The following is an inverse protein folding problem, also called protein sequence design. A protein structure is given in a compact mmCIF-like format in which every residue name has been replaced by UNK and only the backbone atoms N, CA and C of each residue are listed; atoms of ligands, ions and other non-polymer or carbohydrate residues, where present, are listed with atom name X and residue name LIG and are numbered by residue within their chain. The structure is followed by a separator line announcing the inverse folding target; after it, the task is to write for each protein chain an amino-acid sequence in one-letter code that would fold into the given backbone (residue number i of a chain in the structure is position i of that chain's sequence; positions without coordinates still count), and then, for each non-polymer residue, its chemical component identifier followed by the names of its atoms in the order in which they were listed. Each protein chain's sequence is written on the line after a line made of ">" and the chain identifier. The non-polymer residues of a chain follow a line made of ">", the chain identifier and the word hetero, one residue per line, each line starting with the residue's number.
data_IF_180283881714
#
_entry.id   IF_180283881714
#
_cell.length_a   1.000
_cell.length_b   1.000
_cell.length_c   1.000
_cell.angle_alpha   90.00
_cell.angle_beta   90.00
_cell.angle_gamma   90.00
#
_symmetry.space_group_name_H-M   'P 1'
#
loop_
_entity.id
_entity.type
_entity.pdbx_description
1 polymer ?
#
# COMPACT_ATOMS: atom_id res chain seq x y z
N UNK A 1 -18.34 6.67 -14.91
CA UNK A 1 -18.05 8.00 -13.86
C UNK A 1 -18.46 8.74 -13.41
N UNK A 2 -18.34 9.08 -12.27
CA UNK A 2 -19.09 10.79 -12.05
C UNK A 2 -17.47 11.57 -11.47
N UNK A 3 -17.64 12.32 -12.26
CA UNK A 3 -16.91 13.24 -11.92
C UNK A 3 -16.98 14.63 -11.38
N UNK A 4 -15.89 15.22 -10.36
CA UNK A 4 -16.10 15.86 -9.34
C UNK A 4 -14.89 16.72 -8.87
N UNK A 5 -14.81 18.30 -9.02
CA UNK A 5 -13.49 18.81 -8.57
C UNK A 5 -13.55 18.84 -7.14
N UNK A 6 -12.16 18.89 -6.96
CA UNK A 6 -11.75 19.49 -5.81
C UNK A 6 -11.95 20.85 -5.54
N UNK A 7 -12.40 21.42 -4.78
CA UNK A 7 -11.99 23.35 -4.12
C UNK A 7 -10.65 23.34 -4.13
N UNK A 8 -9.64 24.43 -4.60
CA UNK A 8 -8.71 24.43 -4.12
C UNK A 8 -7.18 24.07 -4.97
N UNK A 9 -7.47 24.21 -6.33
CA UNK A 9 -6.25 24.14 -7.22
C UNK A 9 -5.85 22.37 -6.75
N UNK A 10 -6.67 21.03 -7.04
CA UNK A 10 -6.40 19.94 -6.99
C UNK A 10 -6.78 19.54 -8.34
N UNK A 11 -6.38 18.41 -8.91
CA UNK A 11 -6.95 17.57 -9.48
C UNK A 11 -8.35 17.14 -9.86
N UNK A 12 -9.15 17.47 -11.37
CA UNK A 12 -10.06 16.54 -11.26
C UNK A 12 -9.96 15.48 -11.13
N UNK A 13 -11.13 14.34 -10.06
CA UNK A 13 -11.37 13.12 -9.74
C UNK A 13 -12.23 12.49 -10.27
N UNK A 14 -12.34 11.10 -10.63
CA UNK A 14 -13.13 10.48 -10.93
C UNK A 14 -14.18 9.02 -9.85
N UNK A 15 -15.14 8.64 -9.65
CA UNK A 15 -15.18 7.76 -8.91
C UNK A 15 -16.15 7.05 -9.23
N UNK A 16 -15.47 5.61 -9.66
CA UNK A 16 -16.21 4.59 -10.29
C UNK A 16 -17.87 3.90 -9.53
N UNK A 17 -18.52 4.05 -10.50
CA UNK A 17 -19.91 3.91 -9.44
C UNK A 17 -19.99 2.56 -9.41
N UNK A 18 -19.32 1.36 -9.66
CA UNK A 18 -19.38 -0.10 -9.82
C UNK A 18 -18.67 -0.26 -8.13
N UNK A 19 -17.39 -0.09 -8.37
CA UNK A 19 -16.45 -0.24 -7.47
C UNK A 19 -15.87 1.18 -5.88
N UNK A 20 -16.24 2.13 -6.31
CA UNK A 20 -16.12 3.21 -5.56
C UNK A 20 -14.40 3.82 -6.09
N UNK A 21 -13.96 3.05 -6.40
CA UNK A 21 -11.96 3.40 -6.87
C UNK A 21 -12.57 4.64 -7.22
N UNK A 22 -11.64 5.80 -6.65
CA UNK A 22 -11.03 6.76 -7.02
C UNK A 22 -9.55 7.40 -7.94
N UNK A 23 -9.98 7.39 -8.94
CA UNK A 23 -9.22 7.93 -10.26
C UNK A 23 -9.14 9.40 -10.40
N UNK A 24 -7.27 10.13 -10.36
CA UNK A 24 -7.24 11.27 -10.56
C UNK A 24 -7.65 11.40 -12.39
N UNK A 25 -7.60 12.70 -12.94
CA UNK A 25 -8.29 12.74 -14.22
C UNK A 25 -7.07 12.67 -14.96
N UNK A 26 -6.42 13.47 -14.52
CA UNK A 26 -4.99 13.67 -15.57
C UNK A 26 -3.67 12.87 -14.94
N UNK A 27 -3.61 11.56 -15.50
CA UNK A 27 -2.66 10.72 -15.44
C UNK A 27 -1.07 11.06 -15.88
N UNK A 28 0.08 10.74 -14.92
CA UNK A 28 1.40 11.08 -15.47
C UNK A 28 1.64 10.28 -16.27
N UNK A 29 2.39 10.13 -17.22
CA UNK A 29 3.25 8.97 -17.88
C UNK A 29 4.10 8.22 -17.06
N UNK A 30 4.04 7.08 -17.68
CA UNK A 30 5.05 5.89 -16.71
C UNK A 30 6.63 6.47 -16.37
N UNK A 31 7.56 7.07 -17.44
CA UNK A 31 8.54 7.47 -17.56
C UNK A 31 8.59 8.69 -16.96
N UNK A 32 7.82 9.58 -16.48
CA UNK A 32 7.54 10.69 -15.83
C UNK A 32 7.86 9.92 -14.50
N UNK A 33 6.59 9.30 -14.03
CA UNK A 33 6.76 8.36 -12.80
C UNK A 33 7.55 8.25 -11.84
N UNK A 34 8.56 7.28 -13.21
CA UNK A 34 9.65 6.62 -12.33
C UNK A 34 10.77 7.11 -12.72
N UNK A 35 10.49 8.37 -12.93
CA UNK A 35 11.87 9.68 -13.16
C UNK A 35 11.79 10.11 -11.59
N UNK A 36 10.42 10.78 -11.43
CA UNK A 36 10.23 11.10 -10.32
C UNK A 36 10.62 10.21 -8.86
N UNK A 37 10.25 8.77 -8.57
CA UNK A 37 10.71 7.86 -7.92
C UNK A 37 12.02 7.95 -7.25
N UNK A 38 13.01 7.90 -9.00
CA UNK A 38 14.73 7.69 -8.74
C UNK A 38 15.02 8.96 -8.13
N UNK A 39 14.89 9.97 -8.70
CA UNK A 39 15.51 11.40 -8.56
C UNK A 39 15.07 12.08 -7.30
N UNK A 40 13.49 12.07 -6.84
CA UNK A 40 12.86 12.94 -5.98
C UNK A 40 12.33 11.99 -4.92
N UNK A 41 11.62 11.19 -4.95
CA UNK A 41 10.77 10.65 -3.92
C UNK A 41 12.13 10.38 -2.50
N UNK A 42 12.72 9.83 -2.72
CA UNK A 42 13.62 9.34 -1.52
C UNK A 42 14.35 10.68 -0.82
N UNK A 43 15.06 11.75 -1.24
CA UNK A 43 14.87 13.11 -0.50
C UNK A 43 13.67 13.87 0.07
N UNK A 44 12.42 13.49 -0.30
CA UNK A 44 11.34 14.46 0.14
C UNK A 44 11.32 13.12 1.64
N UNK A 45 10.85 12.02 1.42
CA UNK A 45 10.29 11.29 1.78
C UNK A 45 11.15 9.97 2.72
N UNK A 46 12.61 9.82 2.13
CA UNK A 46 12.89 8.71 2.98
C UNK A 46 13.56 8.42 3.84
N UNK A 47 13.84 9.48 4.90
CA UNK A 47 13.24 9.39 6.75
C UNK A 47 12.07 8.66 7.41
N UNK A 48 11.01 8.99 5.91
CA UNK A 48 9.71 8.13 7.10
C UNK A 48 9.85 6.89 6.74
N UNK A 49 10.72 6.49 5.84
CA UNK A 49 11.04 4.61 5.32
C UNK A 49 11.80 4.53 6.32
N UNK A 50 12.74 5.21 7.49
CA UNK A 50 13.02 4.57 8.28
C UNK A 50 12.55 4.54 9.94
N UNK A 51 12.51 4.20 10.56
CA UNK A 51 11.75 3.92 11.88
C UNK A 51 11.10 3.36 12.60
N UNK A 52 11.02 3.51 13.85
CA UNK A 52 10.20 2.38 14.76
C UNK A 52 8.88 2.38 14.11
N UNK A 53 7.84 3.26 13.34
CA UNK A 53 6.39 3.00 13.08
C UNK A 53 6.44 2.33 11.67
N UNK A 54 7.91 2.23 10.71
CA UNK A 54 7.73 1.47 9.46
C UNK A 54 8.23 0.21 9.92
N UNK A 55 8.42 -0.34 11.02
CA UNK A 55 9.17 -1.89 11.62
C UNK A 55 7.52 -2.02 12.21
N UNK A 56 6.93 -0.96 12.75
CA UNK A 56 5.58 -1.80 13.47
C UNK A 56 4.55 -2.46 12.46
N UNK A 57 4.32 -1.75 11.28
CA UNK A 57 3.17 -1.87 10.21
C UNK A 57 4.06 -3.45 9.65
N UNK A 58 5.71 -3.05 9.56
CA UNK A 58 6.19 -4.69 8.71
C UNK A 58 6.07 -5.66 9.68
N UNK A 59 6.25 -5.81 11.03
CA UNK A 59 5.95 -6.98 12.07
C UNK A 59 4.29 -7.58 11.71
N UNK A 60 3.25 -6.35 12.31
CA UNK A 60 2.08 -6.65 11.65
C UNK A 60 1.83 -6.76 9.96
N UNK A 61 2.66 -6.65 9.22
CA UNK A 61 1.76 -7.19 7.61
C UNK A 61 2.58 -8.87 7.70
N UNK A 62 3.96 -8.81 8.52
CA UNK A 62 4.42 -10.50 8.49
C UNK A 62 3.42 -11.31 9.57
N UNK A 63 2.95 -10.76 10.59
CA UNK A 63 1.84 -11.67 11.22
C UNK A 63 0.79 -11.69 10.47
N UNK A 64 0.27 -10.64 9.56
CA UNK A 64 -1.32 -11.29 8.79
C UNK A 64 -0.37 -12.89 7.59
N UNK A 65 0.70 -12.34 7.60
CA UNK A 65 0.57 -13.27 6.10
C UNK A 65 1.55 -14.63 6.78
N UNK A 66 1.98 -15.24 8.17
CA UNK A 66 2.37 -16.01 8.82
C UNK A 66 1.38 -16.77 9.25
N UNK A 67 0.43 -15.98 9.62
CA UNK A 67 -1.00 -16.09 10.24
C UNK A 67 -2.34 -17.36 9.13
N UNK A 68 -1.92 -16.60 8.10
CA UNK A 68 -2.55 -17.23 7.00
C UNK A 68 -1.63 -18.39 5.85
N UNK A 69 -0.33 -18.25 6.29
CA UNK A 69 0.75 -18.83 5.21
C UNK A 69 1.55 -19.91 6.76
N UNK A 70 1.42 -21.19 6.96
CA UNK A 70 1.52 -22.22 7.90
C UNK A 70 3.66 -21.98 7.79
N UNK A 71 3.93 -22.43 6.67
CA UNK A 71 5.64 -22.14 6.41
C UNK A 71 6.72 -20.94 6.19
N UNK A 72 7.68 -20.79 6.41
CA UNK A 72 8.12 -19.95 5.23
C UNK A 72 8.22 -19.82 3.85
N UNK A 73 8.28 -19.00 3.13
CA UNK A 73 8.85 -19.45 1.89
C UNK A 73 9.21 -17.97 1.28
N UNK A 74 8.93 -17.99 0.19
CA UNK A 74 9.59 -16.65 -1.00
C UNK A 74 8.83 -15.76 -0.96
N UNK A 75 9.13 -14.26 -0.34
CA UNK A 75 8.06 -13.06 -0.06
C UNK A 75 8.58 -12.02 -1.22
N UNK A 76 7.74 -11.01 -1.89
CA UNK A 76 7.98 -10.27 -2.93
C UNK A 76 7.73 -9.02 -2.72
N UNK A 77 8.88 -8.16 -2.30
CA UNK A 77 7.77 -6.63 -1.77
C UNK A 77 8.19 -6.14 -2.73
N UNK A 78 7.24 -5.18 -3.57
CA UNK A 78 6.90 -4.61 -4.52
C UNK A 78 7.21 -2.88 -3.73
N UNK A 79 8.18 -1.70 -4.45
CA UNK A 79 8.48 -0.54 -3.75
C UNK A 79 8.96 -0.71 -2.41
N UNK A 80 9.69 -1.73 -2.00
CA UNK A 80 10.23 -2.17 -0.82
C UNK A 80 11.16 -1.18 -0.28
N UNK A 81 11.56 -0.28 -0.44
CA UNK A 81 12.08 0.59 -0.04
C UNK A 81 13.30 0.07 0.74
N UNK A 82 13.83 0.88 2.08
CA UNK A 82 14.66 0.03 2.30
C UNK A 82 15.25 -1.32 2.74
N UNK A 83 14.09 -2.10 2.71
CA UNK A 83 13.84 -3.39 2.91
C UNK A 83 13.44 -3.53 4.24
N UNK A 84 12.41 -3.03 4.69
CA UNK A 84 12.08 -2.92 5.84
C UNK A 84 11.46 -4.69 6.17
N UNK A 85 10.27 -4.95 5.57
CA UNK A 85 9.41 -5.52 5.43
C UNK A 85 10.51 -6.85 4.98
N UNK A 86 11.26 -6.74 4.21
CA UNK A 86 12.20 -8.20 3.97
C UNK A 86 13.55 -8.62 4.89
N UNK A 87 13.52 -7.37 5.42
CA UNK A 87 14.05 -7.62 7.02
C UNK A 87 13.41 -8.71 7.80
N UNK A 88 12.14 -8.13 8.32
CA UNK A 88 11.25 -8.36 8.83
C UNK A 88 10.91 -10.22 8.50
N UNK A 89 10.91 -10.67 7.30
CA UNK A 89 10.47 -11.56 6.60
C UNK A 89 11.67 -12.43 7.31
N UNK A 90 12.85 -11.75 6.98
CA UNK A 90 14.29 -12.96 7.06
C UNK A 90 14.06 -13.21 8.23
N UNK A 91 13.87 -12.31 9.53
CA UNK A 91 13.91 -12.52 10.68
C UNK A 91 12.86 -13.68 11.61
N UNK A 92 11.96 -14.27 10.06
CA UNK A 92 11.04 -15.41 10.53
C UNK A 92 11.10 -16.36 9.10
N UNK A 93 12.65 -16.57 8.67
CA UNK A 93 13.06 -17.46 8.00
C UNK A 93 12.36 -17.35 6.88
N UNK A 94 11.61 -16.43 6.01
CA UNK A 94 11.59 -15.92 4.71
C UNK A 94 12.94 -15.31 4.25
N UNK A 95 12.48 -15.81 2.43
CA UNK A 95 13.36 -15.15 1.46
C UNK A 95 12.99 -14.33 0.96
N UNK A 96 13.67 -13.24 0.75
CA UNK A 96 12.84 -11.83 0.40
C UNK A 96 13.46 -11.41 -0.84
N UNK A 97 12.60 -11.04 -1.76
CA UNK A 97 13.05 -10.40 -3.23
C UNK A 97 12.50 -8.91 -2.88
N UNK A 98 13.19 -8.14 -3.34
CA UNK A 98 12.31 -6.59 -3.31
C UNK A 98 12.58 -6.40 -4.66
N UNK A 99 11.49 -5.19 -5.30
CA UNK A 99 11.77 -4.34 -6.62
C UNK A 99 11.71 -2.73 -5.45
N UNK A 100 12.20 -1.92 -6.34
CA UNK A 100 12.39 -0.52 -5.44
C UNK A 100 13.17 0.38 -7.20
N UNK A 101 12.65 1.21 -7.16
CA UNK A 101 12.87 2.59 -8.08
C UNK A 101 14.23 3.15 -7.79
N UNK A 102 14.15 4.23 -6.82
CA UNK A 102 14.70 4.63 -5.41
C UNK A 102 15.74 4.16 -5.41
N UNK A 103 17.44 4.66 -6.13
CA UNK A 103 18.68 4.17 -5.88
C UNK A 103 19.52 4.19 -4.61
N UNK A 104 18.94 5.72 -3.72
CA UNK A 104 19.49 5.55 -2.63
C UNK A 104 18.89 4.25 -1.60
N UNK A 105 17.42 4.05 -1.30
CA UNK A 105 16.78 2.83 -0.91
C UNK A 105 17.28 1.30 -1.38
N UNK A 106 17.29 1.63 -2.47
CA UNK A 106 17.95 0.11 -3.05
C UNK A 106 19.68 -0.29 -2.59
N UNK A 107 20.63 1.04 -2.26
CA UNK A 107 22.06 0.63 -1.94
C UNK A 107 21.57 0.52 -0.51
N UNK A 108 20.74 0.94 0.03
CA UNK A 108 20.64 1.22 1.58
C UNK A 108 20.15 -0.73 1.83
N UNK A 109 19.25 -0.74 1.61
CA UNK A 109 18.95 -2.35 0.95
C UNK A 109 20.07 -3.33 1.20
N UNK A 110 20.26 -3.06 -0.02
CA UNK A 110 21.76 -4.07 -0.38
C UNK A 110 22.92 -3.78 0.49
N UNK A 111 23.06 -3.07 1.31
CA UNK A 111 24.36 -2.84 2.11
C UNK A 111 23.99 -3.50 3.27
N UNK A 112 22.52 -3.86 3.55
CA UNK A 112 21.85 -4.51 4.74
C UNK A 112 21.83 -6.26 4.24
N UNK A 113 22.68 -6.83 2.89
CA UNK A 113 22.42 -7.82 2.49
C UNK A 113 21.27 -8.77 1.69
N UNK A 114 20.30 -7.72 1.88
CA UNK A 114 18.91 -8.03 1.27
C UNK A 114 19.19 -7.75 -0.52
N UNK A 115 18.38 -8.96 -1.09
CA UNK A 115 17.95 -9.15 -2.53
C UNK A 115 16.87 -8.15 -3.02
N UNK A 116 17.95 -6.74 -4.13
CA UNK A 116 17.26 -6.05 -4.12
C UNK A 116 16.98 -5.76 -5.85
N UNK A 117 16.19 -5.96 -6.69
CA UNK A 117 15.56 -5.03 -8.06
C UNK A 117 15.91 -3.33 -8.31
N UNK A 118 16.59 -2.99 -8.35
CA UNK A 118 16.64 -1.46 -8.62
C UNK A 118 15.74 -1.61 -10.35
N UNK A 119 14.38 -1.45 -10.02
CA UNK A 119 13.64 -1.89 -11.54
C UNK A 119 12.12 -1.46 -11.02
N UNK A 120 11.03 -1.09 -12.18
CA UNK A 120 9.29 -1.31 -11.52
C UNK A 120 9.46 -2.74 -11.74
N UNK A 121 8.36 -2.97 -10.69
CA UNK A 121 8.05 -4.29 -11.33
C UNK A 121 7.28 -4.44 -12.42
N UNK A 122 7.01 -3.78 -13.51
CA UNK A 122 6.67 -3.94 -14.65
C UNK A 122 7.59 -3.93 -15.42
N UNK A 123 8.32 -4.99 -17.00
CA UNK A 123 8.21 -6.43 -16.53
C UNK A 123 8.36 -6.53 -15.59
N UNK A 124 7.84 -7.85 -14.98
CA UNK A 124 8.69 -8.96 -13.67
C UNK A 124 9.56 -10.13 -14.22
N UNK A 125 10.81 -9.66 -13.63
CA UNK A 125 11.83 -11.00 -14.29
C UNK A 125 11.25 -12.31 -13.92
N UNK A 126 10.38 -12.81 -12.69
CA UNK A 126 10.44 -13.80 -11.29
C UNK A 126 9.59 -14.53 -12.85
N UNK A 127 9.69 -16.14 -12.42
CA UNK A 127 9.23 -16.82 -12.96
C UNK A 127 7.23 -17.22 -12.19
N UNK A 128 6.44 -17.49 -13.13
CA UNK A 128 5.26 -17.99 -12.59
C UNK A 128 5.39 -18.86 -11.84
N UNK A 129 4.28 -19.12 -10.83
CA UNK A 129 4.38 -19.52 -9.25
C UNK A 129 5.59 -19.86 -8.78
N UNK A 130 6.21 -18.70 -8.79
CA UNK A 130 7.26 -18.90 -7.73
C UNK A 130 7.11 -18.40 -6.58
N UNK A 131 6.42 -17.39 -6.19
CA UNK A 131 6.67 -16.69 -5.13
C UNK A 131 4.85 -17.44 -4.06
N UNK A 132 5.27 -17.18 -2.33
CA UNK A 132 4.48 -17.55 -1.28
C UNK A 132 3.75 -16.38 -1.03
N UNK A 133 4.20 -15.37 -1.41
CA UNK A 133 3.80 -13.74 -0.70
C UNK A 133 4.07 -12.69 -1.79
N UNK A 134 3.03 -12.01 -2.16
CA UNK A 134 3.30 -10.78 -2.85
C UNK A 134 2.76 -9.74 -1.96
N UNK A 135 3.66 -8.54 -1.74
CA UNK A 135 3.12 -7.00 -0.82
C UNK A 135 3.28 -5.84 -1.68
N UNK A 136 2.50 -5.02 -1.59
CA UNK A 136 1.98 -3.66 -1.48
C UNK A 136 1.96 -2.89 -0.45
N UNK A 137 3.34 -2.37 -0.18
CA UNK A 137 2.78 -1.48 1.09
C UNK A 137 2.93 -0.28 0.66
N UNK A 138 1.84 0.73 0.50
CA UNK A 138 1.42 2.00 0.07
C UNK A 138 2.09 2.19 -1.29
N UNK A 139 1.72 1.56 -2.38
CA UNK A 139 2.68 1.54 -3.48
C UNK A 139 1.39 1.18 -4.67
N UNK A 140 0.63 0.35 -4.48
CA UNK A 140 -0.58 0.14 -5.30
C UNK A 140 -1.33 1.79 -6.27
N UNK A 141 -1.31 2.19 -5.42
CA UNK A 141 -2.19 3.92 -5.25
C UNK A 141 -1.18 4.85 -6.21
N UNK A 142 0.10 4.29 -6.40
CA UNK A 142 0.70 5.15 -6.95
C UNK A 142 1.50 4.72 -8.46
N UNK A 143 1.07 3.44 -8.46
CA UNK A 143 1.36 2.56 -10.32
C UNK A 143 0.48 3.64 -11.09
N UNK A 144 1.00 3.59 -12.41
CA UNK A 144 0.12 3.69 -13.60
C UNK A 144 -0.28 2.86 -13.88
N UNK A 145 0.02 1.68 -13.81
CA UNK A 145 -1.07 0.38 -14.11
C UNK A 145 -0.98 -0.33 -13.15
N UNK A 146 -1.92 -0.05 -11.99
CA UNK A 146 -1.63 -0.76 -10.62
C UNK A 146 -2.79 -2.43 -11.25
N UNK A 147 -3.64 -2.31 -12.15
CA UNK A 147 -4.42 -3.78 -12.42
C UNK A 147 -3.91 -4.10 -13.33
N UNK A 148 -2.60 -3.97 -14.31
CA UNK A 148 -1.19 -5.15 -14.71
C UNK A 148 -0.24 -5.10 -13.92
N UNK A 149 -0.17 -4.68 -12.96
CA UNK A 149 0.73 -4.70 -11.23
C UNK A 149 0.15 -6.14 -10.81
N UNK A 150 -1.25 -5.76 -10.18
CA UNK A 150 -1.91 -6.98 -9.79
C UNK A 150 -2.25 -8.49 -10.58
N UNK A 151 -2.72 -7.98 -11.94
CA UNK A 151 -2.15 -9.10 -12.62
C UNK A 151 -1.01 -10.13 -12.41
N UNK A 152 0.17 -9.48 -13.01
CA UNK A 152 1.89 -10.09 -12.69
C UNK A 152 1.43 -10.60 -11.27
N UNK A 153 1.05 -9.97 -10.46
CA UNK A 153 1.36 -10.48 -8.94
C UNK A 153 0.70 -11.91 -8.74
N UNK A 154 -0.71 -11.85 -9.64
CA UNK A 154 -1.43 -13.54 -9.49
C UNK A 154 -0.48 -14.39 -10.09
N UNK A 155 0.31 -13.83 -11.60
CA UNK A 155 1.12 -14.80 -12.34
C UNK A 155 2.18 -15.15 -11.42
N UNK A 156 2.83 -14.29 -10.81
CA UNK A 156 4.28 -14.89 -9.78
C UNK A 156 3.75 -15.60 -8.71
N UNK A 157 2.40 -15.35 -8.13
CA UNK A 157 2.29 -16.23 -6.71
C UNK A 157 2.00 -17.46 -7.08
N UNK A 158 2.60 -18.52 -6.43
CA UNK A 158 1.73 -19.82 -6.53
C UNK A 158 0.35 -20.28 -6.29
N UNK A 159 0.03 -21.16 -6.46
CA UNK A 159 -1.45 -22.08 -6.00
C UNK A 159 -1.51 -22.02 -4.44
N UNK A 160 -1.99 -21.26 -3.57
CA UNK A 160 -2.29 -21.62 -2.11
C UNK A 160 -1.47 -20.06 -1.78
N UNK A 161 -0.93 -19.54 -2.58
CA UNK A 161 0.24 -18.08 -2.36
C UNK A 161 -0.47 -16.84 -1.71
N UNK A 162 -0.55 -15.92 -1.25
CA UNK A 162 -1.10 -14.78 -0.32
C UNK A 162 -0.71 -13.48 -1.37
N UNK A 163 -1.73 -12.56 -1.83
CA UNK A 163 -1.23 -11.02 -1.92
C UNK A 163 -1.88 -10.50 -0.34
N UNK A 164 -0.44 -9.51 -0.43
CA UNK A 164 -0.94 -8.23 1.14
C UNK A 164 -1.14 -6.73 -0.10
N UNK A 165 -2.01 -5.97 0.34
CA UNK A 165 -1.80 -4.77 -0.27
C UNK A 165 -2.17 -3.67 1.28
N UNK A 166 -1.52 -3.06 1.47
CA UNK A 166 -1.64 -1.41 2.30
C UNK A 166 -1.88 -0.45 1.51
N UNK A 167 -2.95 0.35 1.89
CA UNK A 167 -3.10 1.90 0.64
C UNK A 167 -3.67 2.71 2.20
N UNK A 168 -3.67 3.95 1.80
CA UNK A 168 -4.19 4.82 2.26
C UNK A 168 -6.12 4.68 2.03
N UNK A 169 -6.81 5.37 2.64
CA UNK A 169 -8.18 5.37 2.52
C UNK A 169 -8.42 6.37 1.69
N UNK A 170 -8.74 5.86 0.49
CA UNK A 170 -9.38 7.01 -0.15
C UNK A 170 -10.57 8.04 -0.50
N UNK A 171 -11.25 7.00 -0.27
CA UNK A 171 -12.49 7.45 0.13
C UNK A 171 -13.18 8.02 1.62
N UNK A 172 -11.88 7.59 2.14
CA UNK A 172 -12.20 8.54 3.15
C UNK A 172 -11.17 10.00 3.46
N UNK A 173 -10.23 9.88 2.93
CA UNK A 173 -9.42 11.22 2.70
C UNK A 173 -10.01 12.00 1.88
N UNK A 174 -10.85 11.81 0.77
CA UNK A 174 -11.65 12.24 0.12
C UNK A 174 -12.85 13.02 0.36
N UNK A 175 -13.08 12.24 1.45
CA UNK A 175 -14.89 12.93 2.19
C UNK A 175 -14.03 14.11 3.21
N UNK A 176 -12.72 13.67 3.85
CA UNK A 176 -12.09 15.21 4.90
C UNK A 176 -11.38 16.14 4.07
N UNK A 177 -10.98 16.01 2.99
CA UNK A 177 -10.55 17.08 1.98
C UNK A 177 -11.57 17.98 1.55
N UNK A 178 -12.64 17.66 1.25
CA UNK A 178 -13.86 18.02 1.00
C UNK A 178 -14.25 18.93 1.78
N UNK A 179 -14.68 17.87 2.77
CA UNK A 179 -15.06 19.05 4.54
C UNK A 179 -13.95 20.32 4.63
N UNK A 180 -12.57 19.75 5.01
CA UNK A 180 -11.75 21.00 5.08
C UNK A 180 -11.83 21.87 4.23
N UNK A 181 -11.95 21.67 2.78
CA UNK A 181 -11.53 22.94 1.78
C UNK A 181 -13.12 23.84 1.94
N UNK A 182 -14.30 22.94 2.45
CA UNK A 182 -15.79 23.35 2.53
C UNK A 182 -15.40 24.53 3.52
N UNK A 183 -14.28 24.20 5.06
CA UNK A 183 -14.14 25.17 5.71
C UNK A 183 -12.93 26.58 5.42
N UNK A 184 -12.15 26.32 4.18
CA UNK A 184 -11.08 27.31 3.93
C UNK A 184 -10.14 26.73 4.06
N UNK A 185 -9.68 25.57 4.61
CA UNK A 185 -8.45 25.01 5.25
C UNK A 185 -8.15 23.92 3.17
N UNK A 186 -7.04 24.74 3.12
CA UNK A 186 -6.30 23.80 2.05
C UNK A 186 -5.57 22.60 2.82
N UNK A 187 -6.24 21.45 2.15
CA UNK A 187 -5.70 20.17 2.52
C UNK A 187 -4.31 19.69 1.64
N UNK A 188 -3.20 19.53 1.43
CA UNK A 188 -2.22 18.74 0.57
C UNK A 188 -2.81 17.80 0.27
N UNK A 189 -3.63 17.29 -1.06
CA UNK A 189 -3.43 15.63 -0.96
C UNK A 189 -2.20 15.24 -1.48
N UNK A 190 -1.52 14.29 -0.84
CA UNK A 190 -0.37 13.60 -1.56
C UNK A 190 -0.82 13.11 -2.72
N UNK A 191 0.18 12.94 -3.46
CA UNK A 191 0.15 12.80 -5.11
C UNK A 191 -0.32 11.07 -5.52
N UNK A 192 -1.59 10.80 -4.82
CA UNK A 192 -2.32 9.44 -4.98
C UNK A 192 -2.52 9.45 -6.35
N UNK A 193 -2.25 8.34 -7.08
CA UNK A 193 -2.79 8.24 -8.72
C UNK A 193 -4.22 7.51 -8.59
N UNK A 194 -4.70 7.00 -7.82
CA UNK A 194 -5.92 6.33 -7.22
C UNK A 194 -6.13 6.04 -5.66
N UNK A 195 -6.98 5.77 -5.68
CA UNK A 195 -7.96 6.44 -4.03
C UNK A 195 -8.58 5.02 -3.75
N UNK A 196 -7.89 4.12 -3.11
CA UNK A 196 -8.19 2.48 -3.55
C UNK A 196 -9.18 2.75 -1.42
N UNK A 197 -10.31 1.88 -1.68
CA UNK A 197 -10.84 1.92 -0.28
C UNK A 197 -11.63 0.22 -0.32
N UNK A 198 -12.09 -0.37 0.91
CA UNK A 198 -12.73 -1.53 1.19
C UNK A 198 -13.23 -2.04 -0.35
N UNK A 199 -13.83 -1.51 -0.98
CA UNK A 199 -15.13 -2.28 -1.90
C UNK A 199 -14.12 -2.10 -2.93
N UNK A 200 -13.45 -1.42 -3.52
CA UNK A 200 -12.46 -1.06 -4.78
C UNK A 200 -11.76 -2.08 -4.68
N UNK A 201 -11.01 -2.77 -2.93
CA UNK A 201 -9.86 -3.80 -3.21
C UNK A 201 -10.14 -5.01 -3.11
N UNK A 202 -11.56 -5.19 -2.35
CA UNK A 202 -12.37 -6.25 -2.53
C UNK A 202 -12.60 -6.66 -4.35
N UNK A 203 -13.32 -5.79 -4.62
CA UNK A 203 -13.71 -6.00 -5.81
C UNK A 203 -12.89 -6.74 -6.96
N UNK A 204 -11.92 -6.08 -7.23
CA UNK A 204 -10.54 -5.84 -7.81
C UNK A 204 -10.14 -7.30 -7.62
N UNK A 205 -9.93 -7.67 -6.43
CA UNK A 205 -9.05 -8.99 -6.11
C UNK A 205 -9.89 -10.05 -6.52
N UNK A 206 -11.00 -9.96 -6.23
CA UNK A 206 -12.29 -11.08 -6.45
C UNK A 206 -12.11 -11.36 -8.00
N UNK A 207 -12.74 -10.22 -8.71
CA UNK A 207 -12.73 -10.50 -9.93
C UNK A 207 -11.14 -10.46 -10.74
N UNK A 208 -10.16 -11.05 -10.30
CA UNK A 208 -8.77 -11.54 -10.47
C UNK A 208 -8.57 -13.15 -10.43
N UNK A 209 -9.89 -13.23 -9.42
CA UNK A 209 -9.90 -14.71 -9.15
C UNK A 209 -9.36 -15.03 -7.75
N UNK A 210 -8.96 -14.30 -7.20
CA UNK A 210 -8.27 -14.44 -5.58
C UNK A 210 -9.88 -14.53 -4.38
N UNK A 211 -9.43 -15.66 -3.61
CA UNK A 211 -10.32 -16.41 -2.77
C UNK A 211 -10.13 -15.81 -1.10
N UNK A 212 -10.88 -16.08 -0.30
CA UNK A 212 -10.56 -15.90 1.10
C UNK A 212 -10.34 -13.65 1.36
N UNK A 213 -10.69 -13.44 0.20
CA UNK A 213 -10.35 -11.71 0.81
C UNK A 213 -11.13 -11.07 1.57
N UNK A 214 -10.25 -10.77 2.58
CA UNK A 214 -10.39 -9.71 3.69
C UNK A 214 -9.36 -8.72 3.46
N UNK A 215 -10.84 -7.43 3.41
CA UNK A 215 -10.41 -6.07 4.09
C UNK A 215 -10.87 -5.34 5.29
N UNK A 216 -9.38 -4.88 5.69
CA UNK A 216 -9.60 -3.98 7.00
C UNK A 216 -9.06 -3.01 7.22
N UNK A 217 -9.37 -2.15 8.10
CA UNK A 217 -8.61 -0.90 8.43
C UNK A 217 -7.07 -1.20 9.06
N UNK A 218 -6.22 -0.82 8.38
CA UNK A 218 -4.91 -0.89 8.69
C UNK A 218 -4.30 -0.15 9.90
N UNK A 219 -3.09 -0.70 11.22
CA UNK A 219 -2.65 0.38 11.76
C UNK A 219 -2.09 1.08 11.11
N UNK A 220 -2.60 2.57 11.76
CA UNK A 220 -2.06 4.09 11.73
C UNK A 220 -0.24 3.95 11.65
N UNK A 221 1.01 4.40 10.57
CA UNK A 221 1.86 4.59 10.61
C UNK A 221 1.86 6.00 11.12
N UNK A 222 3.27 6.48 11.39
CA UNK A 222 3.59 7.66 11.69
C UNK A 222 3.37 9.28 10.00
N UNK A 223 3.88 8.45 9.16
CA UNK A 223 3.36 8.87 8.11
C UNK A 223 2.15 8.88 7.10
N UNK A 224 1.06 8.00 7.97
CA UNK A 224 -0.66 8.28 7.66
C UNK A 224 -1.00 9.72 7.98
N UNK A 225 -0.25 10.38 8.47
CA UNK A 225 -0.83 11.89 9.63
C UNK A 225 -0.89 12.79 8.07
N UNK A 226 -1.96 13.21 7.93
CA UNK A 226 -3.00 14.06 7.32
C UNK A 226 -1.82 15.43 6.71
N UNK A 227 -0.66 15.56 5.61
CA UNK A 227 -0.11 15.99 5.37
C UNK A 227 -0.35 17.69 5.37
N UNK A 228 -0.22 18.65 6.63
CA UNK A 228 -0.41 19.79 6.44
C UNK A 228 1.53 20.48 6.12
N UNK A 229 1.08 21.40 5.41
CA UNK A 229 2.06 21.67 5.05
C UNK A 229 2.79 23.24 6.13
N UNK A 230 4.29 22.62 6.40
CA UNK A 230 5.12 24.19 6.84
C UNK A 230 5.73 23.51 8.15
N UNK A 231 7.20 23.53 8.37
CA UNK A 231 7.94 23.50 9.37
C UNK A 231 7.28 23.23 11.09
N UNK A 232 6.17 23.60 11.48
CA UNK A 232 5.39 23.96 12.46
C UNK A 232 4.98 22.59 12.64
N UNK A 233 6.14 21.15 13.77
CA UNK A 233 5.37 20.87 14.32
C UNK A 233 4.88 21.18 15.48
N UNK A 234 3.22 21.24 15.25
CA UNK A 234 2.15 21.96 16.30
C UNK A 234 2.15 20.96 17.38
N UNK A 235 1.83 20.88 18.52
CA UNK A 235 1.40 20.06 19.92
C UNK A 235 -0.40 19.72 19.49
N UNK A 236 -0.67 20.33 18.16
CA UNK A 236 -2.17 19.70 17.85
C UNK A 236 -1.81 18.37 16.92
N UNK A 237 -0.24 18.34 15.84
CA UNK A 237 -0.45 17.53 15.05
C UNK A 237 0.31 16.38 15.98
N UNK A 238 0.87 16.86 16.89
CA UNK A 238 1.07 15.12 18.03
C UNK A 238 -0.12 14.83 18.73
N UNK A 239 -1.25 15.67 19.04
CA UNK A 239 -2.35 15.56 19.77
C UNK A 239 -3.26 14.62 18.83
N UNK A 240 -3.33 15.23 17.65
CA UNK A 240 -4.03 14.57 16.76
C UNK A 240 -3.56 12.85 16.09
N UNK A 241 -2.60 12.89 15.91
CA UNK A 241 -1.82 11.25 16.05
C UNK A 241 -1.96 10.54 17.00
N UNK A 242 -2.03 11.34 18.37
CA UNK A 242 -2.00 10.40 19.31
C UNK A 242 -3.66 10.05 19.45
N UNK A 243 -4.64 10.79 19.66
CA UNK A 243 -5.95 10.50 19.09
C UNK A 243 -6.42 9.23 18.10
N UNK A 244 -5.77 9.96 17.03
CA UNK A 244 -5.77 8.55 15.78
C UNK A 244 -5.33 7.12 16.26
N UNK A 245 -3.89 6.97 17.17
CA UNK A 245 -3.67 5.85 17.87
C UNK A 245 -5.01 4.97 19.00
N UNK A 246 -5.19 6.21 19.66
CA UNK A 246 -6.19 5.80 20.36
C UNK A 246 -7.73 5.12 20.01
N UNK A 247 -8.15 5.97 18.74
CA UNK A 247 -9.06 5.70 18.31
C UNK A 247 -9.05 4.33 17.88
N UNK A 248 -8.01 4.23 16.52
CA UNK A 248 -7.59 3.00 16.04
C UNK A 248 -7.46 1.52 17.62
N UNK A 249 -6.89 1.83 18.16
CA UNK A 249 -6.62 0.84 19.19
C UNK A 249 -8.05 0.41 20.04
N UNK A 250 -9.26 1.57 19.90
CA UNK A 250 -10.65 1.39 20.78
C UNK A 250 -11.05 0.75 19.64
N UNK A 251 -11.03 1.33 18.08
CA UNK A 251 -11.52 0.06 17.44
C UNK A 251 -11.03 -1.35 17.34
N UNK A 252 -9.79 -1.78 17.12
CA UNK A 252 -9.72 -2.99 17.14
C UNK A 252 -9.82 -3.73 17.98
N UNK A 253 -9.75 -3.38 19.41
CA UNK A 253 -10.69 -4.12 20.78
C UNK A 253 -12.07 -4.20 20.26
N UNK A 254 -12.33 -3.46 19.77
CA UNK A 254 -13.88 -3.80 19.73
C UNK A 254 -14.44 -4.08 17.95
N UNK A 255 -13.60 -5.25 17.50
CA UNK A 255 -13.78 -5.95 15.96
C UNK A 255 -13.91 -4.31 14.93
N UNK A 256 -14.13 -3.65 15.07
CA UNK A 256 -14.77 -2.85 14.29
C UNK A 256 -13.35 -2.28 13.03
N UNK A 257 -12.12 -2.94 13.32
CA UNK A 257 -11.47 -2.28 12.10
C UNK A 257 -11.84 -2.99 10.85
N UNK A 258 -12.61 -4.29 10.87
CA UNK A 258 -13.06 -4.74 9.66
C UNK A 258 -13.96 -4.09 8.43
N UNK A 259 -14.84 -2.92 9.59
CA UNK A 259 -15.76 -2.03 8.87
C UNK A 259 -14.86 -1.08 7.85
N UNK A 260 -13.20 -0.95 7.85
CA UNK A 260 -12.59 0.08 6.77
C UNK A 260 -12.82 1.19 7.05
N UNK A 261 -13.20 2.03 8.22
CA UNK A 261 -13.24 3.31 8.49
C UNK A 261 -11.89 4.45 9.05
N UNK A 262 -10.90 2.96 8.77
CA UNK A 262 -9.70 4.59 9.24
C UNK A 262 -8.73 4.75 8.29
N UNK A 263 -7.71 5.48 8.79
CA UNK A 263 -6.78 6.22 7.47
C UNK A 263 -6.39 5.55 6.52
N UNK A 264 -6.34 3.95 7.03
CA UNK A 264 -5.20 3.28 5.47
C UNK A 264 -6.15 2.09 5.82
N UNK A 265 -6.51 1.21 4.84
CA UNK A 265 -6.83 -0.38 4.41
C UNK A 265 -5.82 -1.37 4.12
N UNK A 266 -6.32 -2.23 4.53
CA UNK A 266 -5.23 -3.30 4.21
C UNK A 266 -6.45 -4.04 3.87
N UNK A 267 -5.81 -5.49 2.52
CA UNK A 267 -5.97 -6.14 1.75
C UNK A 267 -5.06 -7.73 1.78
N UNK A 268 -5.27 -9.19 2.41
CA UNK A 268 -4.90 -10.10 2.36
C UNK A 268 -5.93 -10.72 1.78
N UNK A 269 -5.49 -11.81 0.28
CA UNK A 269 -6.11 -12.23 -0.15
C UNK A 269 -5.62 -13.59 -0.98
N UNK A 270 -5.86 -15.00 -0.91
CA UNK A 270 -4.86 -16.16 -1.51
C UNK A 270 -5.54 -16.53 -2.80
N UNK A 271 -4.35 -16.97 -3.36
CA UNK A 271 -4.86 -17.51 -4.87
C UNK A 271 -4.49 -18.67 -4.93
N UNK A 272 -6.46 -19.06 -5.61
CA UNK A 272 -6.93 -20.43 -5.40
C UNK A 272 -5.66 -21.88 -5.24
N UNK A 273 -5.93 -22.72 -4.54
CA UNK A 273 -5.63 -24.10 -4.62
C UNK A 273 -5.24 -24.40 -6.31
N UNK A 274 -4.72 -25.19 -7.04
CA UNK A 274 -5.07 -25.78 -7.98
C UNK A 274 -5.61 -26.62 -7.87
N UNK A 275 -7.22 -27.22 -8.60
CA UNK A 275 -7.95 -28.14 -8.67
C UNK A 275 -7.07 -29.69 -8.64
N UNK A 276 -7.26 -30.74 -7.40
CA UNK A 276 -6.91 -31.54 -7.49
C UNK A 276 -7.19 -32.45 -8.89
N UNK A 277 -6.11 -32.82 -9.68
CA UNK A 277 -6.61 -33.35 -10.34
C UNK A 277 -6.97 -34.81 -10.23
N UNK A 278 -7.81 -35.29 -10.18
CA UNK A 278 -8.42 -36.80 -10.21
C UNK A 278 -7.63 -37.54 -10.98
N UNK A 279 -7.39 -38.25 -10.54
CA UNK A 279 -6.04 -39.19 -11.19
C UNK A 279 -6.86 -40.34 -11.79
#
# INVERSE_FOLDING_TARGET
>A
MEAYREGGGGYERFCCRQCGLLTRGEMPSEEETVQWYRESYWNQFGEEQLGTARENVCRHVMERIVTAHQSPGLLVDIGCGAGALLKCGAGRGWRGIGFELSRPAVSQARSQGLEVYEQSWLPCPLHAESADAVTFLNVLDHLVRPFDALKEAWRVLRPGGQIYIRVPNGPLHDRVSRILSGCGLNHLTVMHLYGFGRRALSFHLTRLGFESVDVRTSPPTQADAYGFDGKRRSLFRQFAKQMDRMAYGAMYRAGLDRWGWGPSVEALARKPLAPVKER
#
